data_IF_687762096496
#
_entry.id   IF_687762096496
#
_cell.length_a   1.000
_cell.length_b   1.000
_cell.length_c   1.000
_cell.angle_alpha   90.00
_cell.angle_beta   90.00
_cell.angle_gamma   90.00
#
_symmetry.space_group_name_H-M   'P 1'
#
loop_
_entity.id
_entity.type
_entity.pdbx_description
1 polymer ?
#
# COMPACT_ATOMS: atom_id res chain seq x y z
N UNK A 1 -23.36 -3.32 -13.89
CA UNK A 1 -22.53 -4.22 -13.52
C UNK A 1 -22.22 -5.14 -14.17
N UNK A 2 -21.01 -5.03 -14.72
CA UNK A 2 -20.31 -6.17 -15.30
C UNK A 2 -20.49 -7.18 -14.88
N UNK A 3 -20.03 -8.54 -15.48
CA UNK A 3 -19.59 -10.11 -14.98
C UNK A 3 -18.10 -9.48 -14.33
N UNK A 4 -18.25 -10.48 -13.36
CA UNK A 4 -16.80 -10.93 -12.85
C UNK A 4 -15.89 -11.10 -13.94
N UNK A 5 -14.68 -10.48 -14.08
CA UNK A 5 -13.56 -10.66 -15.51
C UNK A 5 -13.01 -11.95 -15.10
N UNK A 6 -12.69 -12.35 -15.74
CA UNK A 6 -11.97 -13.94 -16.24
C UNK A 6 -10.61 -13.33 -16.16
N UNK A 7 -9.93 -14.74 -16.11
CA UNK A 7 -8.17 -14.46 -15.82
C UNK A 7 -7.66 -13.20 -16.94
N UNK A 8 -8.54 -14.01 -17.85
CA UNK A 8 -7.77 -13.07 -18.87
C UNK A 8 -7.53 -11.72 -19.10
N UNK A 9 -8.80 -11.84 -18.79
CA UNK A 9 -9.32 -9.91 -18.48
C UNK A 9 -8.63 -9.22 -17.25
N UNK A 10 -8.16 -9.84 -16.07
CA UNK A 10 -7.39 -9.20 -14.86
C UNK A 10 -5.61 -9.45 -15.69
N UNK A 11 -5.19 -10.46 -16.30
CA UNK A 11 -4.07 -10.08 -16.90
C UNK A 11 -3.66 -9.37 -17.79
N UNK A 12 -4.97 -9.15 -18.81
CA UNK A 12 -4.25 -8.38 -20.00
C UNK A 12 -3.53 -6.87 -19.35
N UNK A 13 -4.00 -6.44 -18.84
CA UNK A 13 -3.89 -4.93 -17.99
C UNK A 13 -4.61 -4.38 -17.29
N UNK A 14 -4.42 -3.32 -16.76
CA UNK A 14 -4.21 -2.51 -15.17
C UNK A 14 -5.86 -2.02 -15.15
N UNK A 15 -6.76 -2.40 -15.78
CA UNK A 15 -7.91 -1.87 -15.97
C UNK A 15 -8.91 -2.98 -14.55
N UNK A 16 -8.31 -3.81 -14.21
CA UNK A 16 -8.96 -4.54 -13.29
C UNK A 16 -8.10 -4.11 -11.55
N UNK A 17 -7.90 -3.26 -10.95
CA UNK A 17 -7.19 -3.26 -10.01
C UNK A 17 -7.52 -3.67 -8.51
N UNK A 18 -6.25 -4.77 -8.62
CA UNK A 18 -6.65 -5.76 -7.21
C UNK A 18 -6.49 -4.27 -6.09
N UNK A 19 -7.91 -4.31 -5.68
CA UNK A 19 -8.32 -2.91 -4.58
C UNK A 19 -7.93 -3.40 -2.93
N UNK A 20 -8.76 -4.51 -2.81
CA UNK A 20 -8.54 -5.43 -0.96
C UNK A 20 -8.74 -6.82 -1.29
N UNK A 21 -7.99 -7.58 0.20
CA UNK A 21 -7.92 -8.31 -0.07
C UNK A 21 -8.57 -8.57 1.41
N UNK A 22 -9.43 -9.91 1.38
CA UNK A 22 -10.03 -10.61 2.72
C UNK A 22 -9.27 -11.82 2.67
N UNK A 23 -8.35 -11.95 3.27
CA UNK A 23 -7.46 -13.43 3.70
C UNK A 23 -8.16 -14.58 4.43
N UNK A 24 -8.99 -14.11 5.24
CA UNK A 24 -10.06 -14.74 5.94
C UNK A 24 -11.32 -15.65 5.14
N UNK A 25 -12.07 -15.21 4.28
CA UNK A 25 -12.44 -14.94 3.34
C UNK A 25 -11.93 -15.60 1.71
N UNK A 26 -10.79 -15.56 1.82
CA UNK A 26 -10.01 -15.86 0.60
C UNK A 26 -10.44 -15.21 -0.59
N UNK A 27 -11.46 -14.33 -0.14
CA UNK A 27 -11.60 -13.52 -1.23
C UNK A 27 -10.72 -11.96 -1.69
N UNK A 28 -11.10 -11.26 -3.03
CA UNK A 28 -10.32 -10.54 -3.34
C UNK A 28 -11.55 -9.69 -4.35
N UNK A 29 -10.92 -7.98 -3.76
CA UNK A 29 -12.01 -7.23 -4.83
C UNK A 29 -11.53 -6.59 -5.60
N UNK A 30 -11.61 -6.32 -6.67
CA UNK A 30 -11.35 -5.85 -8.27
C UNK A 30 -12.48 -4.59 -8.35
N UNK A 31 -11.73 -3.64 -9.08
CA UNK A 31 -12.21 -2.25 -9.17
C UNK A 31 -11.55 -2.24 -10.82
N UNK A 32 -12.77 -1.31 -11.88
CA UNK A 32 -12.63 -1.42 -13.11
C UNK A 32 -12.32 0.08 -13.02
N UNK A 33 -11.07 0.38 -13.71
CA UNK A 33 -10.06 1.63 -13.32
C UNK A 33 -9.55 2.00 -15.00
N UNK A 34 -9.66 3.03 -15.45
CA UNK A 34 -9.27 3.33 -16.46
C UNK A 34 -8.19 4.71 -16.39
N UNK A 35 -7.29 5.26 -16.99
CA UNK A 35 -6.44 6.13 -17.24
C UNK A 35 -6.81 7.10 -16.54
N UNK A 36 -7.48 7.54 -16.56
CA UNK A 36 -8.57 8.61 -16.39
C UNK A 36 -8.58 8.93 -14.54
N UNK A 37 -9.46 7.76 -13.95
CA UNK A 37 -9.70 7.30 -13.08
C UNK A 37 -8.74 7.04 -12.16
N UNK A 38 -7.74 6.27 -12.96
CA UNK A 38 -6.25 6.02 -11.60
C UNK A 38 -5.72 7.66 -11.65
N UNK A 39 -5.88 8.43 -12.52
CA UNK A 39 -5.23 9.94 -12.72
C UNK A 39 -6.02 10.86 -11.83
N UNK A 40 -6.91 10.48 -11.38
CA UNK A 40 -7.65 11.62 -10.47
C UNK A 40 -7.56 11.25 -9.34
N UNK A 41 -7.66 9.50 -9.00
CA UNK A 41 -8.17 9.50 -7.42
C UNK A 41 -6.86 9.96 -6.62
N UNK A 42 -7.04 10.38 -5.62
CA UNK A 42 -5.87 10.55 -4.96
C UNK A 42 -5.24 9.12 -3.85
N UNK A 43 -6.44 8.61 -3.60
CA UNK A 43 -6.13 7.40 -3.23
C UNK A 43 -7.45 6.38 -3.63
N UNK A 44 -6.76 4.55 -3.35
CA UNK A 44 -7.30 3.37 -4.19
C UNK A 44 -7.26 2.85 -2.95
N UNK A 45 -8.33 3.24 -2.30
CA UNK A 45 -8.53 2.58 -0.89
C UNK A 45 -10.26 2.45 -0.48
N UNK A 46 -10.76 2.17 0.71
CA UNK A 46 -12.37 2.40 0.68
C UNK A 46 -12.94 3.75 0.24
N UNK A 47 -12.16 4.88 0.27
CA UNK A 47 -12.56 6.38 -0.25
C UNK A 47 -13.11 5.50 -1.74
N UNK A 48 -12.69 4.79 -2.46
CA UNK A 48 -13.29 4.46 -4.17
C UNK A 48 -14.32 4.13 -3.78
N UNK A 49 -14.94 3.48 -3.10
CA UNK A 49 -16.30 3.05 -3.17
C UNK A 49 -17.26 4.29 -2.27
N UNK A 50 -16.73 5.60 -2.44
CA UNK A 50 -17.73 6.68 -1.51
C UNK A 50 -18.54 6.99 -3.68
N UNK A 51 -18.06 7.05 -4.44
CA UNK A 51 -18.90 6.87 -5.88
C UNK A 51 -19.50 5.58 -6.52
N UNK A 52 -20.17 5.62 -7.12
CA UNK A 52 -20.45 3.79 -8.22
C UNK A 52 -19.17 3.99 -9.01
N UNK A 53 -18.86 2.37 -8.11
CA UNK A 53 -17.59 1.83 -9.39
C UNK A 53 -17.97 0.64 -9.71
N UNK A 54 -17.64 0.17 -10.87
CA UNK A 54 -17.74 -1.42 -11.09
C UNK A 54 -16.60 -2.12 -10.33
N UNK A 55 -17.44 -2.66 -9.57
CA UNK A 55 -16.47 -3.61 -8.07
C UNK A 55 -16.57 -4.98 -8.01
N UNK A 56 -16.47 -6.12 -8.31
CA UNK A 56 -16.49 -7.56 -8.43
C UNK A 56 -15.45 -7.83 -7.07
N UNK A 57 -16.51 -9.19 -6.40
CA UNK A 57 -15.74 -9.79 -5.22
C UNK A 57 -15.67 -10.72 -5.84
N UNK A 58 -14.19 -11.33 -6.09
CA UNK A 58 -13.79 -12.93 -6.61
C UNK A 58 -13.05 -13.80 -5.48
N UNK A 59 -13.33 -15.31 -5.61
CA UNK A 59 -12.29 -16.08 -5.40
C UNK A 59 -10.94 -15.97 -5.09
N UNK A 60 -9.76 -15.97 -4.27
CA UNK A 60 -8.45 -15.28 -4.65
C UNK A 60 -7.96 -16.53 -5.97
N UNK A 61 -8.47 -17.18 -5.70
CA UNK A 61 -7.80 -18.69 -6.55
C UNK A 61 -7.77 -18.32 -7.79
N UNK A 62 -9.19 -18.07 -8.94
CA UNK A 62 -9.62 -17.11 -9.62
C UNK A 62 -8.60 -16.11 -9.95
N UNK A 63 -8.30 -15.06 -9.32
CA UNK A 63 -7.15 -13.77 -9.82
C UNK A 63 -6.01 -14.51 -9.55
N UNK A 64 -5.43 -15.31 -8.90
CA UNK A 64 -3.91 -15.63 -8.83
C UNK A 64 -3.73 -16.51 -9.95
N UNK A 65 -4.89 -17.60 -11.17
CA UNK A 65 -4.82 -17.64 -12.03
C UNK A 65 -4.29 -16.73 -13.34
N UNK A 66 -4.41 -15.66 -13.10
CA UNK A 66 -4.58 -15.08 -13.71
C UNK A 66 -2.93 -14.21 -14.00
N UNK A 67 -2.31 -14.45 -12.60
CA UNK A 67 -0.72 -13.75 -12.54
C UNK A 67 -0.01 -15.39 -12.66
N UNK A 68 -0.27 -16.30 -12.95
CA UNK A 68 0.86 -17.78 -12.58
C UNK A 68 1.44 -17.20 -14.20
N UNK A 69 2.85 -17.43 -14.32
CA UNK A 69 3.87 -17.56 -15.57
C UNK A 69 4.66 -16.95 -14.98
N UNK A 70 5.24 -16.37 -16.39
CA UNK A 70 6.45 -15.65 -16.25
C UNK A 70 5.82 -14.00 -16.91
N UNK A 71 5.33 -13.13 -15.79
CA UNK A 71 4.25 -11.74 -15.87
C UNK A 71 5.54 -11.09 -15.22
N UNK A 72 5.45 -9.52 -15.73
CA UNK A 72 6.06 -8.48 -15.13
C UNK A 72 6.10 -8.23 -13.58
N UNK A 73 7.14 -8.17 -13.43
CA UNK A 73 7.18 -7.61 -11.38
C UNK A 73 8.31 -6.57 -11.08
N UNK A 74 8.34 -5.33 -12.09
CA UNK A 74 9.09 -4.06 -12.47
C UNK A 74 8.38 -3.14 -11.64
N UNK A 75 7.01 -3.53 -10.75
CA UNK A 75 6.46 -1.98 -10.69
C UNK A 75 7.31 -0.86 -9.29
N UNK A 76 7.42 0.05 -9.51
CA UNK A 76 8.42 0.92 -8.65
C UNK A 76 8.08 1.45 -7.25
N UNK A 77 8.50 1.47 -6.35
CA UNK A 77 7.69 1.25 -4.65
C UNK A 77 8.14 2.96 -4.46
N UNK A 78 7.14 3.25 -3.72
CA UNK A 78 7.31 4.74 -2.88
C UNK A 78 6.64 4.05 -1.46
N UNK A 79 7.41 4.02 0.10
CA UNK A 79 7.11 3.59 0.87
C UNK A 79 7.68 4.69 1.80
N UNK A 80 6.62 5.26 2.88
CA UNK A 80 6.94 6.58 3.46
C UNK A 80 6.43 6.31 5.11
N UNK A 81 6.48 7.27 6.08
CA UNK A 81 5.93 7.43 7.53
C UNK A 81 4.64 8.24 6.85
N UNK A 82 3.62 8.49 7.58
CA UNK A 82 2.32 9.46 7.43
C UNK A 82 2.70 10.55 7.17
N UNK A 83 1.68 11.49 6.49
CA UNK A 83 2.03 13.05 6.28
C UNK A 83 3.58 13.34 5.66
N UNK A 84 3.95 12.84 5.10
CA UNK A 84 5.43 12.81 4.45
C UNK A 84 5.52 13.59 2.84
N UNK A 85 3.92 14.25 2.55
CA UNK A 85 4.25 14.80 1.14
C UNK A 85 4.46 13.27 -0.07
N UNK A 86 4.02 12.25 0.31
CA UNK A 86 4.36 11.20 -0.63
C UNK A 86 3.22 10.75 -1.43
N UNK A 87 1.66 11.59 -1.46
CA UNK A 87 0.64 12.12 -2.23
C UNK A 87 1.00 12.80 -3.21
N UNK A 88 1.77 13.63 -3.35
CA UNK A 88 2.02 14.66 -4.04
C UNK A 88 3.42 14.23 -5.17
N UNK A 89 4.27 13.90 -4.10
CA UNK A 89 5.44 13.10 -5.04
C UNK A 89 4.91 12.06 -5.96
N UNK A 90 4.03 11.30 -6.01
CA UNK A 90 3.14 10.60 -6.31
C UNK A 90 2.00 10.56 -7.43
N UNK A 91 1.69 12.07 -7.52
CA UNK A 91 1.10 12.87 -7.96
C UNK A 91 1.80 13.14 -9.43
N UNK A 92 3.02 13.92 -8.89
CA UNK A 92 3.80 14.32 -9.99
C UNK A 92 4.82 13.15 -10.89
N UNK A 93 5.14 12.01 -10.05
CA UNK A 93 5.63 10.81 -11.06
C UNK A 93 4.17 10.66 -11.71
N UNK A 94 3.09 10.34 -11.56
CA UNK A 94 2.17 9.97 -12.73
C UNK A 94 1.90 10.82 -13.52
N UNK A 95 2.79 11.99 -13.26
CA UNK A 95 2.31 13.01 -14.64
C UNK A 95 3.69 12.69 -15.88
N UNK A 96 4.72 12.10 -15.58
CA UNK A 96 5.47 11.14 -16.39
C UNK A 96 4.87 10.12 -17.35
N UNK A 97 4.94 11.01 -18.75
CA UNK A 97 4.10 10.06 -19.59
C UNK A 97 4.08 8.52 -19.59
N UNK A 98 5.58 7.80 -19.16
CA UNK A 98 5.06 6.05 -19.15
C UNK A 98 5.04 5.68 -17.75
N UNK A 99 4.96 6.48 -17.04
CA UNK A 99 4.13 5.93 -15.55
C UNK A 99 2.48 6.17 -15.25
N UNK A 100 2.61 4.57 -14.95
CA UNK A 100 0.90 4.54 -14.22
C UNK A 100 1.17 4.80 -12.57
N UNK A 101 0.63 5.90 -12.16
CA UNK A 101 0.78 6.11 -10.43
C UNK A 101 -0.36 5.24 -10.01
N UNK A 102 0.06 4.46 -9.15
CA UNK A 102 -0.85 3.50 -8.55
C UNK A 102 -1.16 4.16 -7.31
N UNK A 103 -1.92 4.96 -6.35
CA UNK A 103 -1.99 5.31 -4.81
C UNK A 103 -2.06 4.52 -3.92
N UNK A 104 -1.88 3.91 -2.49
CA UNK A 104 -2.37 3.90 -1.55
C UNK A 104 -3.76 2.52 -1.83
N UNK A 105 -3.16 1.26 -2.91
CA UNK A 105 -4.23 0.16 -2.71
C UNK A 105 -4.21 -1.00 -1.71
N UNK A 106 -5.77 -0.85 -0.97
CA UNK A 106 -5.87 -1.14 0.06
C UNK A 106 -5.44 -2.84 0.63
N UNK A 107 -5.07 -3.39 -0.64
CA UNK A 107 -4.65 -4.46 -1.04
C UNK A 107 -3.76 -4.84 -0.05
N UNK A 108 -2.45 -3.85 -0.27
CA UNK A 108 -1.34 -3.37 0.59
C UNK A 108 -1.48 -3.67 2.44
N UNK A 109 -2.10 -2.95 2.76
CA UNK A 109 -2.50 -2.63 3.84
C UNK A 109 -3.37 -3.60 4.38
N UNK A 110 -4.44 -4.22 3.54
CA UNK A 110 -4.85 -5.57 4.25
C UNK A 110 -3.77 -6.70 4.28
N UNK A 111 -2.46 -7.19 3.14
CA UNK A 111 -1.78 -7.93 3.47
C UNK A 111 -0.59 -7.80 4.13
N UNK A 112 -0.27 -6.54 4.60
CA UNK A 112 0.46 -5.60 5.89
C UNK A 112 0.46 -6.76 7.21
N UNK A 113 -1.11 -6.33 7.28
CA UNK A 113 -2.11 -6.41 8.69
C UNK A 113 -2.40 -8.00 8.87
N UNK A 114 -2.26 -8.95 7.78
CA UNK A 114 -2.17 -10.59 7.34
C UNK A 114 -1.23 -10.67 8.43
N UNK A 115 -1.60 -12.15 9.04
CA UNK A 115 -0.33 -12.79 9.90
C UNK A 115 0.34 -13.57 8.95
N UNK A 116 2.20 -13.20 9.45
CA UNK A 116 2.86 -14.12 8.87
C UNK A 116 2.58 -15.35 8.24
N UNK A 117 2.03 -16.23 9.16
CA UNK A 117 1.82 -17.57 8.53
C UNK A 117 0.88 -17.81 7.03
N UNK A 118 0.04 -16.78 7.10
CA UNK A 118 -0.66 -16.80 5.84
C UNK A 118 -0.98 -15.79 4.77
N UNK A 119 0.23 -14.87 5.43
CA UNK A 119 0.75 -13.85 4.16
C UNK A 119 1.24 -14.44 3.08
N UNK A 120 2.45 -15.21 3.05
CA UNK A 120 2.82 -15.78 2.39
C UNK A 120 2.50 -16.67 1.24
N UNK A 121 1.19 -17.18 1.10
CA UNK A 121 0.61 -17.32 0.49
C UNK A 121 0.14 -16.44 -1.05
N UNK A 122 0.33 -15.42 -0.50
CA UNK A 122 -0.13 -13.92 -1.43
C UNK A 122 0.92 -13.19 -1.65
N UNK A 123 2.05 -13.31 -1.39
CA UNK A 123 3.21 -12.71 -1.46
C UNK A 123 3.93 -12.84 -3.45
N UNK A 124 4.14 -13.72 -3.71
CA UNK A 124 4.18 -14.09 -4.93
C UNK A 124 3.58 -13.40 -6.40
N UNK A 125 2.08 -13.21 -5.60
CA UNK A 125 1.17 -12.49 -6.81
C UNK A 125 1.02 -11.43 -6.88
N UNK A 126 0.94 -10.34 -5.38
CA UNK A 126 0.64 -9.60 -5.49
C UNK A 126 1.75 -8.24 -6.27
N UNK A 127 2.87 -8.55 -5.53
CA UNK A 127 3.93 -7.33 -7.24
C UNK A 127 3.16 -7.80 -8.64
N UNK A 128 3.52 -8.64 -9.01
CA UNK A 128 2.75 -9.23 -10.26
C UNK A 128 1.40 -8.02 -10.57
N UNK A 129 0.70 -8.37 -10.10
CA UNK A 129 -0.69 -7.72 -9.74
C UNK A 129 -0.79 -6.13 -10.00
N UNK A 130 0.19 -5.58 -8.98
CA UNK A 130 0.86 -4.31 -8.98
C UNK A 130 1.77 -4.23 -9.86
N UNK A 131 2.44 -4.44 -11.00
CA UNK A 131 3.46 -4.50 -11.94
C UNK A 131 2.63 -4.31 -13.42
N UNK A 132 1.15 -4.44 -12.76
CA UNK A 132 0.12 -4.60 -14.54
C UNK A 132 0.11 -2.63 -14.94
N UNK A 133 -0.07 -2.61 -16.11
CA UNK A 133 0.08 -1.34 -16.80
C UNK A 133 -0.95 -1.60 -17.89
N UNK A 134 -1.44 -0.35 -18.57
CA UNK A 134 -2.40 -0.25 -19.88
C UNK A 134 -2.21 -0.43 -21.70
N UNK A 135 -0.16 0.26 -20.80
CA UNK A 135 0.75 -0.50 -22.25
C UNK A 135 2.40 -0.55 -21.71
N UNK A 136 2.56 -1.96 -22.87
CA UNK A 136 3.88 -2.18 -22.40
C UNK A 136 5.04 -1.30 -22.08
N UNK A 137 4.95 0.12 -22.57
CA UNK A 137 6.29 0.71 -22.45
C UNK A 137 5.64 1.48 -21.27
N UNK A 138 5.27 1.41 -20.14
CA UNK A 138 4.73 1.74 -19.07
C UNK A 138 5.61 1.36 -18.25
N UNK A 139 5.34 2.19 -16.96
CA UNK A 139 5.70 1.63 -15.40
C UNK A 139 4.93 1.50 -14.54
N UNK A 140 4.28 0.55 -13.36
CA UNK A 140 3.53 0.97 -12.49
C UNK A 140 4.39 2.15 -11.31
N UNK A 141 4.19 2.59 -10.97
CA UNK A 141 4.55 3.35 -9.74
C UNK A 141 3.64 3.51 -8.20
N UNK A 142 3.90 2.83 -7.93
CA UNK A 142 3.02 2.04 -6.25
C UNK A 142 3.50 2.82 -5.14
N UNK A 143 2.42 4.03 -4.71
CA UNK A 143 2.95 4.48 -3.60
C UNK A 143 1.75 3.21 -2.65
N UNK A 144 2.62 3.02 -1.69
CA UNK A 144 2.39 2.40 -0.68
C UNK A 144 1.43 3.02 0.70
N UNK A 145 0.11 2.59 0.99
CA UNK A 145 -0.36 2.94 2.62
C UNK A 145 1.22 3.01 3.08
N UNK A 146 1.38 4.16 4.33
CA UNK A 146 2.19 3.54 5.62
C UNK A 146 2.57 2.14 6.06
N UNK A 147 1.48 2.12 6.44
CA UNK A 147 1.42 0.26 7.10
C UNK A 147 2.03 -0.68 6.52
N UNK A 148 1.77 -0.56 5.16
CA UNK A 148 2.82 -1.57 4.27
C UNK A 148 4.55 -1.53 4.05
N UNK A 149 4.94 -0.89 4.40
CA UNK A 149 6.35 -0.92 4.74
C UNK A 149 6.76 -2.24 5.84
N UNK A 150 5.86 -2.66 6.42
CA UNK A 150 6.29 -3.81 6.88
C UNK A 150 6.30 -4.96 6.53
N UNK A 151 5.74 -4.72 4.92
CA UNK A 151 6.01 -5.90 3.73
C UNK A 151 7.01 -5.45 2.94
N UNK A 152 7.72 -4.35 2.72
CA UNK A 152 8.48 -3.77 1.80
C UNK A 152 9.56 -4.34 1.25
N UNK A 153 9.85 -5.47 2.00
CA UNK A 153 10.82 -6.38 1.71
C UNK A 153 10.66 -7.28 1.34
N UNK A 154 9.49 -7.65 1.06
CA UNK A 154 8.82 -8.29 0.06
C UNK A 154 8.13 -8.57 -1.11
N UNK A 155 8.00 -6.86 -1.02
CA UNK A 155 7.54 -6.75 -2.28
C UNK A 155 8.39 -6.34 -3.21
N UNK A 156 9.52 -5.35 -3.11
CA UNK A 156 10.59 -5.07 -3.88
C UNK A 156 11.68 -6.11 -4.08
N UNK A 157 11.43 -6.37 -5.27
CA UNK A 157 12.87 -7.42 -5.72
C UNK A 157 13.88 -6.99 -5.30
N UNK A 158 15.26 -8.28 -4.72
CA UNK A 158 16.49 -7.72 -4.36
C UNK A 158 17.33 -7.25 -5.08
N UNK A 159 18.06 -6.47 -4.58
CA UNK A 159 19.09 -5.20 -5.51
C UNK A 159 18.25 -4.05 -6.27
N UNK A 160 16.58 -4.26 -6.40
CA UNK A 160 15.97 -3.04 -7.15
C UNK A 160 15.78 -1.81 -6.02
N UNK A 161 15.63 -0.67 -6.81
CA UNK A 161 15.81 0.51 -5.77
C UNK A 161 13.77 0.49 -5.14
N UNK A 162 13.52 1.62 -4.39
CA UNK A 162 12.89 1.86 -4.01
C UNK A 162 12.96 3.13 -3.35
N UNK A 163 11.68 4.17 -3.39
CA UNK A 163 11.74 5.64 -2.94
C UNK A 163 10.86 5.26 -1.57
N UNK A 164 11.90 5.72 -0.45
CA UNK A 164 11.23 5.95 0.94
C UNK A 164 11.81 7.34 1.33
N UNK A 165 9.83 8.40 1.73
CA UNK A 165 10.28 9.15 2.33
C UNK A 165 9.70 9.31 3.72
N UNK A 166 10.47 10.15 4.38
CA UNK A 166 10.35 10.32 5.81
C UNK A 166 10.90 11.71 6.12
N UNK A 167 10.27 12.35 7.59
CA UNK A 167 10.55 13.23 8.30
C UNK A 167 11.85 13.45 9.19
N UNK A 168 11.78 14.37 9.41
CA UNK A 168 12.54 14.55 10.87
C UNK A 168 11.72 14.72 12.35
N UNK A 169 11.65 13.73 13.60
CA UNK A 169 10.71 13.13 14.38
C UNK A 169 9.74 14.98 14.85
N UNK A 170 10.67 15.71 14.89
CA UNK A 170 10.31 17.34 14.90
C UNK A 170 8.95 17.48 14.18
N UNK A 171 9.62 17.62 12.46
CA UNK A 171 8.65 18.19 11.53
C UNK A 171 7.41 16.98 11.53
N UNK A 172 7.20 15.55 11.92
CA UNK A 172 6.70 15.03 11.98
C UNK A 172 5.44 14.88 13.19
N UNK A 173 6.12 15.05 14.21
CA UNK A 173 5.39 15.35 15.69
C UNK A 173 4.38 16.55 15.35
N UNK A 174 5.10 17.90 15.14
CA UNK A 174 4.13 19.33 14.36
C UNK A 174 3.81 18.83 13.46
N UNK A 175 3.68 18.68 12.42
CA UNK A 175 2.67 17.71 11.09
C UNK A 175 1.20 16.84 11.99
N UNK A 176 1.10 15.96 12.95
CA UNK A 176 0.60 15.08 13.45
C UNK A 176 -0.29 15.59 14.47
N UNK A 177 0.16 16.53 15.00
CA UNK A 177 -0.69 17.96 15.93
C UNK A 177 -0.98 18.81 15.32
N UNK A 178 -0.64 18.97 14.26
CA UNK A 178 -1.52 19.97 13.78
C UNK A 178 -3.04 19.47 12.94
N UNK A 179 -2.61 18.95 12.91
CA UNK A 179 -4.35 17.78 12.17
C UNK A 179 -5.14 17.18 13.54
N UNK A 180 -6.24 17.69 13.65
CA UNK A 180 -7.42 16.72 14.50
C UNK A 180 -7.64 15.53 13.88
N UNK A 181 -7.91 15.11 12.28
CA UNK A 181 -7.75 13.63 11.95
C UNK A 181 -6.53 12.87 12.21
N UNK A 182 -5.07 13.17 11.88
CA UNK A 182 -3.79 12.87 12.36
C UNK A 182 -3.82 12.84 13.91
N UNK A 183 -4.12 13.40 14.72
CA UNK A 183 -4.44 12.94 16.43
C UNK A 183 -5.27 11.88 16.35
N UNK A 184 -6.86 12.01 16.12
CA UNK A 184 -7.59 10.75 15.99
C UNK A 184 -6.67 9.32 15.59
N UNK A 185 -6.38 9.22 14.15
CA UNK A 185 -5.66 8.10 13.90
C UNK A 185 -4.39 7.77 14.47
N UNK A 186 -3.28 9.17 15.14
CA UNK A 186 -2.42 8.30 16.05
C UNK A 186 -2.91 7.62 17.43
N UNK A 187 -3.99 8.21 18.09
CA UNK A 187 -4.68 7.43 19.42
C UNK A 187 -5.35 5.73 18.44
N UNK A 188 -5.77 5.71 17.80
CA UNK A 188 -6.41 4.64 16.99
C UNK A 188 -5.83 3.67 16.77
N UNK A 189 -4.53 3.84 16.35
CA UNK A 189 -3.07 3.08 16.02
C UNK A 189 -2.00 3.18 17.41
N UNK A 190 -2.29 3.66 18.40
CA UNK A 190 -1.03 3.39 19.01
C UNK A 190 -0.74 2.02 19.70
N UNK A 191 -1.97 1.40 19.92
CA UNK A 191 -1.77 -0.22 20.36
C UNK A 191 -1.19 -1.08 19.73
N UNK A 192 -1.72 -0.68 18.07
CA UNK A 192 -0.94 -1.27 17.09
C UNK A 192 0.59 -1.42 16.67
N UNK A 193 0.95 0.13 17.04
CA UNK A 193 2.21 0.42 16.72
C UNK A 193 3.44 -0.06 18.16
N UNK A 194 2.65 0.07 18.81
CA UNK A 194 2.91 -0.98 19.98
C UNK A 194 3.61 -1.96 19.97
N UNK A 195 2.52 -3.14 19.46
CA UNK A 195 2.84 -4.39 19.18
C UNK A 195 3.91 -4.27 18.02
N UNK A 196 4.05 -3.81 17.31
CA UNK A 196 5.03 -3.84 15.96
C UNK A 196 6.56 -3.64 16.85
N UNK A 197 6.23 -2.33 17.58
CA UNK A 197 7.81 -1.88 17.98
C UNK A 197 8.29 -3.45 19.59
N UNK A 198 7.00 -3.68 20.16
CA UNK A 198 7.37 -5.35 21.02
C UNK A 198 8.04 -6.97 20.36
N UNK A 199 7.79 -6.61 18.96
CA UNK A 199 7.93 -7.68 18.13
C UNK A 199 9.09 -7.60 17.80
N UNK A 200 9.98 -6.46 17.77
CA UNK A 200 11.43 -6.26 17.71
C UNK A 200 12.23 -5.65 19.04
N UNK A 201 11.47 -6.01 19.97
CA UNK A 201 12.30 -6.05 21.75
C UNK A 201 12.44 -4.48 21.42
N UNK A 202 11.54 -3.50 21.12
CA UNK A 202 11.66 -2.60 21.40
C UNK A 202 10.53 -1.81 22.08
N UNK A 203 10.70 -1.33 23.92
CA UNK A 203 9.83 -0.89 24.59
C UNK A 203 9.93 0.40 25.00
N UNK A 204 9.37 1.12 24.55
CA UNK A 204 8.89 2.43 24.82
C UNK A 204 8.47 2.73 25.78
N UNK A 205 8.80 3.97 26.39
CA UNK A 205 7.99 4.35 28.05
C UNK A 205 6.41 4.67 27.89
N UNK A 206 5.22 4.77 28.54
CA UNK A 206 4.21 5.42 28.25
C UNK A 206 3.66 6.66 28.03
N UNK A 207 3.59 7.00 26.58
CA UNK A 207 3.00 8.49 26.69
C UNK A 207 2.38 8.89 27.33
N UNK A 208 2.73 10.43 27.52
CA UNK A 208 1.88 11.04 28.84
C UNK A 208 1.13 12.18 27.87
N UNK A 209 1.52 12.36 27.25
CA UNK A 209 0.39 13.58 25.70
C UNK A 209 1.18 12.85 24.52
N UNK A 210 0.22 13.64 23.17
CA UNK A 210 0.09 12.90 21.95
C UNK A 210 1.43 13.54 21.52
N UNK A 211 2.04 14.65 21.69
CA UNK A 211 3.84 14.57 21.32
C UNK A 211 4.63 13.39 21.51
N UNK A 212 4.69 12.66 22.69
CA UNK A 212 5.13 11.51 23.01
C UNK A 212 4.75 10.21 22.16
N UNK A 213 2.89 10.23 22.18
CA UNK A 213 2.43 9.40 21.21
C UNK A 213 3.30 9.52 19.37
N UNK A 214 3.18 10.81 18.93
CA UNK A 214 3.83 11.29 18.04
C UNK A 214 5.16 10.88 17.96
N UNK A 215 6.03 10.42 18.39
CA UNK A 215 7.36 10.38 18.59
C UNK A 215 6.98 8.66 18.91
N UNK A 216 6.84 7.74 19.34
CA UNK A 216 6.86 6.84 19.20
C UNK A 216 5.90 5.58 18.11
N UNK A 217 4.76 6.78 17.33
CA UNK A 217 4.77 6.18 15.72
C UNK A 217 5.64 7.16 14.87
N UNK A 218 6.59 7.78 14.64
CA UNK A 218 7.56 7.91 13.86
C UNK A 218 8.53 7.04 14.42
N UNK A 219 8.91 6.65 15.82
CA UNK A 219 9.92 5.61 15.83
C UNK A 219 9.74 4.24 15.41
N UNK A 220 8.28 4.08 15.49
CA UNK A 220 7.93 3.20 15.14
C UNK A 220 7.87 2.82 13.49
N UNK A 221 7.24 3.68 12.55
CA UNK A 221 7.23 3.76 11.53
C UNK A 221 8.64 4.07 10.60
N UNK A 222 9.84 4.48 11.34
CA UNK A 222 10.96 4.66 11.06
C UNK A 222 11.83 3.15 11.09
N UNK A 223 11.72 2.65 11.83
CA UNK A 223 12.70 1.30 12.35
C UNK A 223 11.86 0.49 11.37
N UNK A 224 10.94 0.32 10.93
CA UNK A 224 10.19 -0.45 9.85
C UNK A 224 10.86 0.02 8.45
N UNK A 225 10.89 0.79 8.33
CA UNK A 225 11.93 1.55 7.40
C UNK A 225 13.24 1.34 6.83
N UNK A 226 13.63 1.58 8.00
CA UNK A 226 15.22 1.23 8.46
C UNK A 226 15.32 -0.33 7.70
N UNK A 227 14.95 -0.99 8.88
CA UNK A 227 14.96 -2.63 8.46
C UNK A 227 14.89 -3.02 6.98
N UNK A 228 13.95 -1.99 6.41
CA UNK A 228 13.55 -2.51 4.64
C UNK A 228 14.70 -2.14 3.98
N UNK A 229 15.72 -1.52 4.27
CA UNK A 229 16.71 -0.45 3.85
C UNK A 229 18.18 -1.25 3.75
N UNK A 230 18.11 -1.83 4.95
CA UNK A 230 19.31 -2.96 4.50
C UNK A 230 19.56 -4.41 3.66
#
# INVERSE_FOLDING_TARGET
MSSAPSADEIRRDATWLAQALDPAAGMIRLVAMDRESYRAASFLDDRLMQQPVDAQIVPWPDAEIAVVGDMRTDARWIFHIGHVGSTLISRLLGEVGNVLAIREPRILRDLAMTPPDVRGSYLAAIPKLMSRTFDEGEIACVKATSFASEIAADLVPAGEPALFMYASPRNYIASILAGENSVKELHALADYRGQRLARRDIALPAARNDADRAAAAWACEMVTLEDAAE
#
